data_IF_171682737084
#
_entry.id   IF_171682737084
#
_cell.length_a   1.000
_cell.length_b   1.000
_cell.length_c   1.000
_cell.angle_alpha   90.00
_cell.angle_beta   90.00
_cell.angle_gamma   90.00
#
_symmetry.space_group_name_H-M   'P 1'
#
loop_
_entity.id
_entity.type
_entity.pdbx_description
1 polymer ?
#
# COMPACT_ATOMS: atom_id res chain seq x y z
N UNK A 1 29.70 5.95 34.95
CA UNK A 1 29.20 6.10 33.35
C UNK A 1 30.04 4.99 33.25
N UNK A 2 29.19 3.44 32.33
CA UNK A 2 29.97 2.75 31.69
C UNK A 2 29.31 3.07 30.39
N UNK A 3 30.00 2.57 29.25
CA UNK A 3 30.01 2.60 27.99
C UNK A 3 28.99 1.78 27.52
N UNK A 4 27.88 2.14 26.20
CA UNK A 4 27.51 1.16 25.59
C UNK A 4 27.34 1.91 24.57
N UNK A 5 28.73 2.04 23.55
CA UNK A 5 28.55 2.23 21.56
C UNK A 5 28.59 1.07 21.23
N UNK A 6 27.56 -0.08 20.87
CA UNK A 6 27.73 -0.85 19.75
C UNK A 6 27.59 -0.53 18.79
N UNK A 7 28.46 -0.45 18.18
CA UNK A 7 28.48 0.04 16.71
C UNK A 7 29.30 -1.56 16.13
N UNK A 8 27.89 -2.08 15.65
CA UNK A 8 27.96 -3.39 14.80
C UNK A 8 28.60 -3.11 13.54
N UNK A 9 29.90 -2.86 13.35
CA UNK A 9 30.88 -2.96 11.98
C UNK A 9 30.40 -4.14 11.64
N UNK A 10 29.26 -4.48 10.58
CA UNK A 10 28.91 -5.72 9.53
C UNK A 10 30.39 -6.30 8.92
N UNK A 11 31.12 -6.84 8.93
CA UNK A 11 32.19 -7.48 8.45
C UNK A 11 32.51 -7.01 6.54
N UNK A 12 33.56 -6.72 6.12
CA UNK A 12 33.04 -6.71 4.83
C UNK A 12 32.44 -8.11 3.89
N UNK A 13 33.00 -9.30 4.52
CA UNK A 13 32.08 -10.81 4.26
C UNK A 13 31.33 -10.71 4.67
N UNK A 14 30.66 -10.78 5.58
CA UNK A 14 29.12 -10.62 5.87
C UNK A 14 28.40 -9.88 4.77
N UNK A 15 28.63 -8.52 5.05
CA UNK A 15 28.20 -7.37 3.62
C UNK A 15 28.29 -8.36 2.32
N UNK A 16 29.11 -8.95 1.56
CA UNK A 16 29.34 -9.94 0.54
C UNK A 16 28.49 -11.10 0.80
N UNK A 17 27.94 -11.85 2.10
CA UNK A 17 26.99 -12.78 1.77
C UNK A 17 25.76 -12.54 1.91
N UNK A 18 25.19 -11.39 2.41
CA UNK A 18 23.74 -10.33 2.71
C UNK A 18 23.49 -9.55 0.95
N UNK A 19 24.40 -9.02 0.42
CA UNK A 19 24.14 -9.03 -1.27
C UNK A 19 23.58 -9.71 -1.92
N UNK A 20 24.68 -11.28 -1.66
CA UNK A 20 24.50 -12.23 -2.47
C UNK A 20 22.75 -12.93 -2.32
N UNK A 21 22.55 -13.33 -1.12
CA UNK A 21 21.45 -13.59 -0.55
C UNK A 21 20.08 -12.38 -1.02
N UNK A 22 20.33 -11.30 -1.08
CA UNK A 22 19.49 -10.47 -1.69
C UNK A 22 19.39 -10.34 -3.30
N UNK A 23 20.56 -10.82 -3.81
CA UNK A 23 20.38 -11.28 -5.45
C UNK A 23 19.89 -12.13 -5.79
N UNK A 24 20.04 -12.99 -5.30
CA UNK A 24 19.26 -14.38 -5.29
C UNK A 24 17.79 -14.31 -4.94
N UNK A 25 17.48 -13.65 -4.29
CA UNK A 25 16.18 -13.52 -3.73
C UNK A 25 15.31 -12.52 -4.70
N UNK A 26 16.06 -11.56 -5.10
CA UNK A 26 15.08 -10.66 -6.32
C UNK A 26 15.48 -11.53 -7.86
N UNK A 27 16.07 -12.34 -8.20
CA UNK A 27 15.86 -13.14 -9.58
C UNK A 27 15.52 -14.37 -8.79
N UNK A 28 14.68 -15.22 -7.33
CA UNK A 28 13.36 -16.08 -7.56
C UNK A 28 12.05 -15.09 -7.61
N UNK A 29 12.28 -13.70 -7.10
CA UNK A 29 11.20 -12.81 -7.35
C UNK A 29 11.35 -11.80 -8.57
N UNK A 30 11.86 -12.29 -9.61
CA UNK A 30 11.99 -11.52 -10.71
C UNK A 30 10.98 -11.72 -11.89
N UNK A 31 10.06 -12.74 -11.86
CA UNK A 31 8.74 -13.04 -12.54
C UNK A 31 7.92 -12.37 -11.43
N UNK A 32 7.29 -11.07 -11.83
CA UNK A 32 6.24 -10.52 -11.53
C UNK A 32 5.05 -10.89 -12.21
N UNK A 33 4.49 -11.71 -11.71
CA UNK A 33 3.45 -12.23 -12.40
C UNK A 33 2.27 -11.02 -12.76
N UNK A 34 1.28 -10.96 -13.41
CA UNK A 34 0.45 -10.04 -13.61
C UNK A 34 -0.42 -11.20 -13.41
N UNK A 35 -2.07 -9.95 -13.18
CA UNK A 35 -3.05 -9.94 -13.01
C UNK A 35 -3.86 -11.75 -13.59
N UNK A 36 -3.63 -11.98 -14.50
CA UNK A 36 -3.93 -13.01 -15.33
C UNK A 36 -3.34 -14.31 -14.84
N UNK A 37 -2.11 -14.49 -14.19
CA UNK A 37 -1.45 -15.17 -13.43
C UNK A 37 -1.24 -15.80 -11.87
N UNK A 38 -1.93 -14.64 -11.52
CA UNK A 38 -2.28 -14.23 -9.89
C UNK A 38 -3.59 -15.02 -9.46
N UNK A 39 -4.54 -14.64 -10.30
CA UNK A 39 -6.19 -14.80 -10.52
C UNK A 39 -6.59 -15.74 -11.46
N UNK A 40 -7.44 -16.85 -11.04
CA UNK A 40 -8.55 -17.94 -11.69
C UNK A 40 -9.49 -16.99 -12.47
N UNK A 41 -10.33 -17.16 -13.96
CA UNK A 41 -11.03 -16.97 -14.12
C UNK A 41 -11.86 -16.54 -13.92
N UNK A 42 -12.65 -17.26 -12.45
CA UNK A 42 -13.78 -17.03 -11.56
C UNK A 42 -13.30 -15.98 -10.61
N UNK A 43 -12.06 -16.22 -9.71
CA UNK A 43 -11.59 -15.07 -9.02
C UNK A 43 -11.28 -13.94 -9.96
N UNK A 44 -10.79 -13.43 -11.20
CA UNK A 44 -11.29 -12.41 -11.90
C UNK A 44 -12.34 -11.82 -12.64
N UNK A 45 -13.45 -12.95 -12.41
CA UNK A 45 -14.47 -12.56 -12.58
C UNK A 45 -15.56 -12.03 -11.23
N UNK A 46 -15.11 -12.42 -10.00
CA UNK A 46 -15.29 -12.27 -8.63
C UNK A 46 -14.49 -11.04 -7.84
N UNK A 47 -13.65 -10.96 -8.33
CA UNK A 47 -12.49 -9.40 -8.81
C UNK A 47 -13.53 -8.64 -9.04
N UNK A 48 -14.78 -8.04 -8.45
CA UNK A 48 -15.56 -7.12 -8.84
C UNK A 48 -14.98 -6.84 -10.35
N UNK A 49 -16.03 -6.24 -11.04
CA UNK A 49 -16.15 -5.53 -12.69
C UNK A 49 -15.96 -3.86 -11.96
N UNK A 50 -15.23 -3.47 -10.63
CA UNK A 50 -14.89 -1.98 -10.13
C UNK A 50 -13.49 -2.46 -10.01
N UNK A 51 -12.65 -3.60 -9.63
CA UNK A 51 -11.77 -4.13 -8.71
C UNK A 51 -10.30 -3.09 -8.65
N UNK A 52 -10.13 -2.76 -10.10
CA UNK A 52 -9.04 -1.73 -10.64
C UNK A 52 -9.42 -0.56 -10.59
N UNK A 53 -10.59 -0.48 -10.95
CA UNK A 53 -10.99 1.31 -10.48
C UNK A 53 -11.19 1.73 -9.67
N UNK A 54 -11.29 0.95 -8.46
CA UNK A 54 -11.24 1.13 -6.76
C UNK A 54 -9.77 1.11 -6.61
N UNK A 55 -8.89 0.00 -6.86
CA UNK A 55 -7.55 0.53 -6.61
C UNK A 55 -6.67 1.56 -7.27
N UNK A 56 -7.41 2.23 -8.27
CA UNK A 56 -6.65 3.15 -8.67
C UNK A 56 -7.29 4.41 -7.91
N UNK A 57 -8.46 4.30 -7.46
CA UNK A 57 -9.29 5.78 -6.73
C UNK A 57 -8.44 5.62 -5.11
N UNK A 58 -7.73 4.29 -4.88
CA UNK A 58 -7.12 4.55 -3.55
C UNK A 58 -5.50 5.00 -3.81
N UNK A 59 -5.05 4.50 -4.75
CA UNK A 59 -4.40 4.81 -5.61
C UNK A 59 -3.71 6.73 -5.00
N UNK A 60 -4.93 7.17 -5.96
CA UNK A 60 -5.27 8.46 -6.17
C UNK A 60 -4.94 8.76 -4.32
N UNK A 61 -5.88 8.69 -3.76
CA UNK A 61 -6.20 9.15 -1.99
C UNK A 61 -5.05 8.65 -1.63
N UNK A 62 -4.16 7.74 -2.01
CA UNK A 62 -2.91 8.03 -1.05
C UNK A 62 -1.38 8.47 -1.66
N UNK A 63 -1.48 9.17 -3.07
CA UNK A 63 -0.68 9.60 -3.68
C UNK A 63 -1.07 10.99 -3.03
N UNK A 64 -2.64 11.48 -3.00
CA UNK A 64 -2.41 12.76 -2.51
C UNK A 64 -2.40 12.88 -0.96
N UNK A 65 -2.31 12.25 0.24
CA UNK A 65 -1.94 11.75 1.12
C UNK A 65 -0.30 12.17 1.32
N UNK A 66 0.64 11.56 0.42
CA UNK A 66 1.88 11.85 0.34
C UNK A 66 2.45 13.25 0.12
N UNK A 67 1.63 13.77 -0.96
CA UNK A 67 1.66 15.18 -1.59
C UNK A 67 1.33 16.33 -0.29
N UNK A 68 0.75 15.80 0.63
CA UNK A 68 0.25 16.76 1.75
C UNK A 68 1.29 16.19 2.78
N UNK A 69 1.96 15.23 2.48
CA UNK A 69 2.63 15.41 3.40
C UNK A 69 2.23 14.63 4.78
N UNK A 70 1.40 13.90 4.63
CA UNK A 70 0.11 13.51 5.97
C UNK A 70 0.88 12.05 6.62
N UNK A 71 0.95 11.82 7.74
CA UNK A 71 0.80 10.26 7.90
C UNK A 71 -0.86 10.01 7.94
N UNK A 72 -0.41 8.48 8.13
CA UNK A 72 -1.43 7.47 8.23
C UNK A 72 -2.25 8.00 9.80
N UNK A 73 -1.71 8.38 10.45
CA UNK A 73 -2.22 8.79 11.76
C UNK A 73 -2.82 10.22 11.71
N UNK A 74 -1.94 10.94 11.15
CA UNK A 74 -2.75 12.29 10.84
C UNK A 74 -4.23 12.13 10.22
N UNK A 75 -4.27 10.89 9.15
CA UNK A 75 -5.73 10.77 8.18
C UNK A 75 -6.28 10.38 9.43
N UNK A 76 -5.92 9.41 9.86
CA UNK A 76 -6.62 8.56 10.96
C UNK A 76 -7.61 9.68 12.28
N UNK A 77 -6.94 10.55 12.36
CA UNK A 77 -7.64 11.73 13.41
C UNK A 77 -8.79 12.82 12.29
N UNK A 78 -7.85 12.87 11.30
CA UNK A 78 -9.06 14.02 10.68
C UNK A 78 -10.38 13.40 9.90
N UNK A 79 -10.20 12.18 9.62
CA UNK A 79 -11.52 11.05 9.20
C UNK A 79 -11.94 10.19 10.10
N UNK A 80 -11.54 10.31 11.73
CA UNK A 80 -11.80 9.75 12.41
C UNK A 80 -12.38 7.86 12.09
N UNK A 81 -11.27 7.67 11.65
CA UNK A 81 -10.72 5.97 11.33
C UNK A 81 -10.18 5.63 11.59
N UNK A 82 -10.26 4.20 12.25
CA UNK A 82 -8.68 3.73 12.65
C UNK A 82 -7.90 3.94 11.74
N UNK A 83 -6.47 4.03 12.17
CA UNK A 83 -4.77 3.89 11.65
C UNK A 83 -4.81 2.43 10.56
N UNK A 84 -5.50 1.82 11.52
CA UNK A 84 -5.28 0.16 10.59
C UNK A 84 -5.91 0.19 9.22
N UNK A 85 -6.94 0.50 9.85
CA UNK A 85 -8.42 0.68 8.25
C UNK A 85 -7.80 1.31 6.94
N UNK A 86 -7.19 2.30 7.50
CA UNK A 86 -6.43 2.95 6.57
C UNK A 86 -4.94 2.07 6.07
N UNK A 87 -4.49 1.73 7.07
CA UNK A 87 -2.99 0.84 6.17
C UNK A 87 -3.71 -0.48 5.43
N UNK A 88 -4.74 -0.56 5.69
CA UNK A 88 -5.54 -2.30 4.89
C UNK A 88 -6.00 -1.35 4.07
N UNK A 89 -6.49 -0.24 3.94
CA UNK A 89 -6.88 0.11 2.53
C UNK A 89 -5.90 0.33 1.13
N UNK A 90 -5.09 0.94 1.60
CA UNK A 90 -4.18 1.33 1.31
C UNK A 90 -2.97 0.51 0.42
N UNK A 91 -3.25 -0.83 1.10
CA UNK A 91 -2.32 -1.82 0.97
C UNK A 91 -3.11 -2.71 0.12
N UNK A 92 -4.24 -2.97 -0.37
CA UNK A 92 -5.34 -3.70 -0.71
C UNK A 92 -5.59 -4.69 0.37
N UNK A 93 -5.59 -5.03 1.05
CA UNK A 93 -6.29 -6.06 2.16
C UNK A 93 -7.73 -6.09 2.40
N UNK A 94 -8.19 -4.75 2.08
CA UNK A 94 -9.44 -4.67 2.14
C UNK A 94 -9.90 -4.89 0.35
N UNK A 95 -11.05 -5.52 0.06
CA UNK A 95 -10.89 -5.92 -1.49
C UNK A 95 -12.51 -5.34 -1.26
N UNK A 96 -13.06 -5.09 -0.44
CA UNK A 96 -14.51 -4.04 -0.88
C UNK A 96 -15.01 -2.97 0.39
N UNK A 97 -14.17 -2.08 0.10
CA UNK A 97 -14.02 -0.62 1.22
C UNK A 97 -15.83 0.22 0.64
N UNK A 98 -16.00 0.21 1.86
CA UNK A 98 -17.18 1.41 1.75
C UNK A 98 -17.02 2.61 1.07
N UNK A 99 -17.81 2.89 0.41
CA UNK A 99 -18.24 4.57 0.17
C UNK A 99 -17.89 5.47 0.77
N UNK A 100 -18.34 5.52 2.39
CA UNK A 100 -18.28 6.40 3.67
C UNK A 100 -16.92 6.28 3.73
N UNK A 101 -16.06 5.32 4.02
CA UNK A 101 -14.55 5.34 4.09
C UNK A 101 -13.93 5.94 3.29
N UNK A 102 -14.21 5.93 1.37
CA UNK A 102 -13.35 6.78 0.98
C UNK A 102 -13.81 7.75 0.63
N UNK A 103 -14.76 8.32 1.29
CA UNK A 103 -15.53 9.98 1.41
C UNK A 103 -14.78 10.26 2.41
N UNK A 104 -14.69 9.74 3.61
CA UNK A 104 -14.05 10.15 4.94
C UNK A 104 -12.80 9.94 4.60
N UNK A 105 -12.41 9.60 3.81
CA UNK A 105 -10.85 9.56 3.16
C UNK A 105 -10.45 10.74 2.79
N UNK A 106 -11.21 11.03 1.70
CA UNK A 106 -11.07 12.41 0.72
C UNK A 106 -11.41 13.62 1.60
N UNK A 107 -11.96 13.39 2.53
CA UNK A 107 -12.61 14.82 3.14
C UNK A 107 -11.49 14.81 4.17
N UNK A 108 -10.87 14.32 4.80
CA UNK A 108 -10.31 14.18 5.63
C UNK A 108 -8.54 14.90 4.62
N UNK A 109 -8.14 14.88 3.81
CA UNK A 109 -7.54 15.18 2.31
C UNK A 109 -7.84 16.61 1.82
N UNK A 110 -9.05 16.95 2.68
CA UNK A 110 -9.46 18.73 1.69
C UNK A 110 -9.98 17.86 0.17
N UNK A 111 -9.89 16.77 0.01
CA UNK A 111 -10.76 16.58 -1.50
C UNK A 111 -12.04 15.87 -1.48
N UNK A 112 -12.70 15.97 -2.65
CA UNK A 112 -14.25 15.37 -2.72
C UNK A 112 -14.26 14.18 -3.78
N UNK A 113 -14.79 12.66 -3.32
CA UNK A 113 -14.85 11.59 -4.34
C UNK A 113 -15.83 12.53 -5.10
N UNK A 114 -15.23 12.05 -7.01
CA UNK A 114 -16.72 12.21 -7.83
C UNK A 114 -16.62 11.00 -8.64
N UNK A 115 -18.15 10.45 -9.15
CA UNK A 115 -18.20 9.21 -9.69
C UNK A 115 -18.65 9.87 -11.08
N UNK A 116 -17.84 9.34 -12.31
CA UNK A 116 -18.43 9.41 -13.37
C UNK A 116 -18.13 7.55 -14.24
N UNK A 117 -18.71 8.19 -15.48
CA UNK A 117 -19.30 6.53 -16.38
C UNK A 117 -18.39 7.14 -17.77
N UNK A 118 -17.59 6.27 -18.36
CA UNK A 118 -17.08 6.52 -19.53
C UNK A 118 -18.10 5.47 -20.85
N UNK A 119 -17.81 6.20 -22.08
CA UNK A 119 -18.89 6.02 -22.51
C UNK A 119 -18.22 4.97 -23.85
#
# INVERSE_FOLDING_TARGET
>A
MPTDKDQSSVSKTELARLRERAAETRAKLAHKPGVPELLTPEELADATPFYFELRACIAELKKAREAAGLTLAQVSEKAGLATETLSRLETGQVTNPTWKTLGLYAVALGQKLVLGTEA
#
